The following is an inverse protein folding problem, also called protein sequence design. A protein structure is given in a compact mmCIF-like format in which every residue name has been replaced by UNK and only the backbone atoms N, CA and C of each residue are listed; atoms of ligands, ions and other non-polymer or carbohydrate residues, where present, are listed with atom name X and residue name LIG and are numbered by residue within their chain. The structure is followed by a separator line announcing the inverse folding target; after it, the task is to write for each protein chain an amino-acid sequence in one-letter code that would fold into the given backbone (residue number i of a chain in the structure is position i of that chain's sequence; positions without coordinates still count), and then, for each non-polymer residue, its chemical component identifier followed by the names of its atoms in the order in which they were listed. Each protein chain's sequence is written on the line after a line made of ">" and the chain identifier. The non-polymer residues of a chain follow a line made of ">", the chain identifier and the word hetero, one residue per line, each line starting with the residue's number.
data_IF_590914270801
#
_entry.id   IF_590914270801
#
_cell.length_a   1.000
_cell.length_b   1.000
_cell.length_c   1.000
_cell.angle_alpha   90.00
_cell.angle_beta   90.00
_cell.angle_gamma   90.00
#
_symmetry.space_group_name_H-M   'P 1'
#
loop_
_entity.id
_entity.type
_entity.pdbx_description
1 polymer ?
#
# COMPACT_ATOMS: atom_id res chain seq x y z
N UNK A 1 -7.25 1.72 28.19
CA UNK A 1 -7.01 0.20 29.22
C UNK A 1 -5.39 0.00 29.12
N UNK A 2 -5.42 -0.81 29.69
CA UNK A 2 -3.73 -1.33 29.63
C UNK A 2 -3.97 -2.63 29.21
N UNK A 3 -2.99 -3.41 28.60
CA UNK A 3 -3.14 -4.32 27.82
C UNK A 3 -1.21 -5.09 28.25
N UNK A 4 -0.69 -6.31 27.90
CA UNK A 4 0.15 -7.21 28.32
C UNK A 4 1.18 -7.00 27.18
N UNK A 5 2.47 -6.72 26.66
CA UNK A 5 3.16 -7.52 25.70
C UNK A 5 3.59 -8.92 25.96
N UNK A 6 3.39 -9.78 25.26
CA UNK A 6 3.53 -11.10 25.47
C UNK A 6 4.39 -11.55 24.48
N UNK A 7 5.22 -13.03 25.02
CA UNK A 7 6.21 -13.52 23.98
C UNK A 7 5.40 -14.23 23.04
N UNK A 8 5.93 -14.38 21.83
CA UNK A 8 5.51 -15.23 20.75
C UNK A 8 6.53 -15.65 19.97
N UNK A 9 6.74 -16.90 20.06
CA UNK A 9 8.47 -17.66 19.71
C UNK A 9 9.50 -16.50 20.29
N UNK A 10 10.36 -15.89 18.94
CA UNK A 10 11.18 -15.00 18.91
C UNK A 10 10.93 -13.62 18.95
N UNK A 11 9.44 -13.48 18.68
CA UNK A 11 8.68 -11.74 18.76
C UNK A 11 8.15 -11.43 19.94
N UNK A 12 7.34 -10.40 20.11
CA UNK A 12 6.62 -9.82 21.06
C UNK A 12 5.80 -9.35 20.62
N UNK A 13 4.20 -9.72 21.33
CA UNK A 13 2.79 -8.75 20.71
C UNK A 13 2.14 -8.46 21.51
N UNK A 14 0.63 -7.71 21.26
CA UNK A 14 -0.20 -7.22 22.51
C UNK A 14 -1.41 -7.82 21.79
N UNK A 15 -2.34 -8.19 22.39
CA UNK A 15 -3.69 -8.25 22.19
C UNK A 15 -4.64 -7.19 22.18
N UNK A 16 -5.18 -7.51 21.25
CA UNK A 16 -5.55 -6.04 20.39
C UNK A 16 -7.55 -6.70 21.17
N UNK A 17 -7.87 -5.53 21.85
CA UNK A 17 -9.79 -6.13 21.56
C UNK A 17 -10.42 -5.98 19.93
N UNK A 18 -11.40 -6.40 19.77
CA UNK A 18 -12.14 -6.16 18.59
C UNK A 18 -13.00 -5.23 18.86
N UNK A 19 -13.72 -4.66 19.19
CA UNK A 19 -14.16 -3.12 19.53
C UNK A 19 -13.26 -2.19 19.36
N UNK A 20 -11.70 -2.39 19.63
CA UNK A 20 -10.36 -1.45 18.76
C UNK A 20 -10.19 -1.62 17.70
N UNK A 21 -9.96 -2.59 17.36
CA UNK A 21 -10.02 -2.52 15.92
C UNK A 21 -10.79 -2.62 14.81
N UNK A 22 -11.97 -2.17 15.47
CA UNK A 22 -13.37 -2.45 14.46
C UNK A 22 -13.57 -0.08 14.38
N UNK A 23 -13.20 0.20 15.76
CA UNK A 23 -13.12 1.74 16.12
C UNK A 23 -11.68 1.93 15.66
N UNK A 24 -10.99 1.52 14.76
CA UNK A 24 -9.64 2.00 14.43
C UNK A 24 -9.57 1.33 12.87
N UNK A 25 -10.98 1.00 12.56
CA UNK A 25 -10.78 0.66 11.22
C UNK A 25 -9.73 -0.56 10.59
N UNK A 26 -9.04 -1.10 11.69
CA UNK A 26 -7.69 -1.77 11.11
C UNK A 26 -8.31 -3.05 11.00
N UNK A 27 -8.06 -3.42 9.61
CA UNK A 27 -8.25 -4.79 8.79
C UNK A 27 -6.95 -5.75 9.34
N UNK A 28 -6.72 -6.88 8.64
CA UNK A 28 -5.58 -7.86 8.81
C UNK A 28 -4.40 -6.88 8.82
N UNK A 29 -4.14 -6.72 7.44
CA UNK A 29 -2.85 -6.35 7.15
C UNK A 29 -2.37 -4.62 7.86
N UNK A 30 -1.37 -4.21 8.82
CA UNK A 30 -1.28 -3.22 9.36
C UNK A 30 0.52 -3.03 9.22
N UNK A 31 0.84 -1.65 9.12
CA UNK A 31 1.78 -0.87 9.10
C UNK A 31 2.40 -0.60 10.42
N UNK A 32 4.05 -0.82 10.94
CA UNK A 32 4.08 -0.83 12.14
C UNK A 32 5.20 0.32 12.08
N UNK A 33 5.01 1.56 12.71
CA UNK A 33 6.36 2.36 12.98
C UNK A 33 6.08 3.04 14.59
N UNK A 34 7.90 2.99 14.58
CA UNK A 34 8.21 3.12 15.81
C UNK A 34 8.61 4.51 16.24
N UNK A 35 8.44 5.44 17.68
CA UNK A 35 8.39 6.40 17.81
C UNK A 35 8.83 6.94 19.44
N UNK A 36 9.77 7.72 19.70
CA UNK A 36 10.10 7.87 21.23
C UNK A 36 8.94 7.67 22.02
N UNK A 37 8.80 6.57 22.42
CA UNK A 37 7.60 6.01 23.75
C UNK A 37 6.77 5.27 23.09
N UNK A 38 6.59 5.17 22.07
CA UNK A 38 5.25 4.07 21.38
C UNK A 38 5.58 3.73 20.12
N UNK A 39 4.69 3.03 19.99
CA UNK A 39 4.35 2.24 18.39
C UNK A 39 3.21 2.70 18.00
N UNK A 40 3.41 3.04 16.60
CA UNK A 40 1.99 3.49 15.75
C UNK A 40 1.36 2.43 14.76
N UNK A 41 0.42 2.03 15.00
CA UNK A 41 -0.35 0.96 14.35
C UNK A 41 -0.97 1.66 13.11
N UNK A 42 -1.14 1.81 11.70
CA UNK A 42 -2.00 2.09 10.81
C UNK A 42 -2.59 0.84 10.14
N UNK A 43 -3.34 1.20 9.41
CA UNK A 43 -4.00 0.48 8.17
C UNK A 43 -3.38 0.22 6.96
N UNK A 44 -2.83 -1.25 6.80
CA UNK A 44 -1.79 -1.08 5.33
C UNK A 44 -2.67 -0.51 4.12
N UNK A 45 -1.92 0.45 3.49
CA UNK A 45 -2.64 0.54 2.06
C UNK A 45 -1.88 -0.41 1.25
N UNK A 46 -3.05 -1.22 0.35
CA UNK A 46 -2.41 -2.16 -0.67
C UNK A 46 -1.57 -1.22 -1.81
N UNK A 47 -0.36 -0.98 -1.98
CA UNK A 47 0.29 -0.44 -3.13
C UNK A 47 -0.92 -0.40 -4.33
N UNK A 48 -1.36 0.79 -5.03
CA UNK A 48 -1.64 0.81 -6.09
C UNK A 48 -3.45 0.40 -5.77
N UNK A 49 -3.50 0.18 -4.65
CA UNK A 49 -5.33 0.56 -4.52
C UNK A 49 -5.91 1.69 -5.26
N UNK A 50 -7.48 1.22 -5.79
CA UNK A 50 -7.55 2.35 -6.64
C UNK A 50 -7.40 3.01 -7.72
N UNK A 51 -5.80 2.02 -8.30
CA UNK A 51 -5.44 2.62 -9.45
C UNK A 51 -5.60 2.15 -10.51
N UNK A 52 -6.91 1.03 -10.84
CA UNK A 52 -7.37 0.61 -11.72
C UNK A 52 -8.66 1.53 -11.88
N UNK A 53 -9.06 1.84 -11.07
CA UNK A 53 -10.50 2.52 -11.07
C UNK A 53 -10.33 4.04 -11.69
N UNK A 54 -9.06 4.66 -10.74
CA UNK A 54 -8.26 6.04 -11.24
C UNK A 54 -8.40 6.37 -12.81
N UNK A 55 -7.51 4.77 -13.23
CA UNK A 55 -6.92 4.53 -14.67
C UNK A 55 -8.17 5.00 -15.29
N UNK A 56 -9.28 4.21 -15.43
CA UNK A 56 -10.44 4.01 -16.29
C UNK A 56 -10.97 5.46 -16.35
N UNK A 57 -11.57 6.22 -14.77
CA UNK A 57 -11.54 7.76 -14.95
C UNK A 57 -10.73 8.30 -15.79
N UNK A 58 -9.33 8.73 -15.95
CA UNK A 58 -8.46 9.09 -16.53
C UNK A 58 -9.05 9.20 -18.36
N UNK A 59 -8.99 7.82 -18.63
CA UNK A 59 -9.09 7.37 -20.03
C UNK A 59 -10.66 8.14 -20.02
N UNK A 60 -11.96 7.85 -19.76
CA UNK A 60 -13.10 8.38 -19.58
C UNK A 60 -13.18 9.96 -19.56
N UNK A 61 -12.24 10.76 -19.07
CA UNK A 61 -11.79 12.18 -19.12
C UNK A 61 -10.84 12.70 -20.26
N UNK A 62 -10.24 11.38 -20.51
CA UNK A 62 -9.42 12.13 -21.97
C UNK A 62 -7.51 12.58 -21.54
N UNK A 63 -7.65 12.48 -19.98
CA UNK A 63 -6.39 12.85 -19.41
C UNK A 63 -5.30 11.63 -19.42
N UNK A 64 -5.51 10.75 -20.26
CA UNK A 64 -4.69 10.06 -20.64
C UNK A 64 -3.62 10.04 -21.54
N UNK A 65 -3.66 11.35 -21.84
CA UNK A 65 -2.84 11.85 -23.49
C UNK A 65 -0.88 11.75 -23.07
N UNK A 66 -0.61 11.66 -24.10
CA UNK A 66 0.72 11.96 -23.82
C UNK A 66 0.95 13.66 -24.28
N UNK A 67 2.00 14.23 -22.80
CA UNK A 67 2.23 15.67 -22.59
C UNK A 67 3.01 16.17 -24.34
N UNK A 68 3.68 14.98 -25.06
CA UNK A 68 4.83 15.77 -25.84
C UNK A 68 4.50 14.35 -26.59
N UNK A 69 4.76 14.53 -28.14
CA UNK A 69 5.15 13.77 -28.83
C UNK A 69 5.53 12.55 -28.60
N UNK A 70 5.59 11.20 -28.95
CA UNK A 70 6.48 9.69 -28.73
C UNK A 70 7.63 10.10 -29.84
N UNK A 71 8.44 9.94 -28.64
CA UNK A 71 9.66 9.70 -28.72
C UNK A 71 10.02 8.18 -29.29
N UNK A 72 10.24 8.43 -30.58
CA UNK A 72 10.65 6.54 -31.39
C UNK A 72 11.92 6.19 -30.61
N UNK A 73 11.92 4.86 -29.43
CA UNK A 73 12.95 4.41 -29.10
C UNK A 73 13.63 2.92 -29.92
N UNK A 74 14.72 2.55 -29.72
CA UNK A 74 15.05 1.14 -30.13
C UNK A 74 14.19 0.03 -29.94
N UNK A 75 13.13 0.02 -28.95
CA UNK A 75 12.26 -0.90 -28.51
C UNK A 75 11.15 -1.00 -29.90
N UNK A 76 10.70 0.02 -30.53
CA UNK A 76 9.94 0.43 -31.67
C UNK A 76 10.41 0.02 -33.25
N UNK A 77 11.84 -0.11 -32.91
CA UNK A 77 12.49 -0.22 -34.39
C UNK A 77 13.14 -2.19 -34.46
N UNK A 78 13.54 -2.34 -33.24
CA UNK A 78 14.23 -3.85 -33.24
C UNK A 78 12.94 -5.14 -31.96
N UNK A 79 13.17 -6.07 -32.07
CA UNK A 79 12.13 -6.88 -31.17
C UNK A 79 13.19 -7.08 -30.25
N UNK A 80 12.55 -6.91 -28.89
CA UNK A 80 13.54 -7.53 -27.78
C UNK A 80 13.87 -9.20 -27.67
N UNK A 81 14.98 -9.13 -27.10
CA UNK A 81 15.55 -10.45 -26.57
C UNK A 81 15.58 -10.54 -24.55
N UNK A 82 15.26 -11.16 -24.07
CA UNK A 82 15.37 -11.84 -23.25
C UNK A 82 16.73 -12.17 -22.61
N UNK A 83 17.54 -12.24 -22.19
CA UNK A 83 18.61 -12.77 -22.15
C UNK A 83 18.80 -13.34 -20.08
#
# INVERSE_FOLDING_TARGET
>A
MKARIIRIGNSRGIRLPKPLLAEAQLAEEVELRAEPGRIVIRSARRPRAGWAEEARRMHELGEDQLLDEATPTRFDQEEWEWQ
#
